data_IF_551944646945
#
_entry.id   IF_551944646945
#
_cell.length_a   1.000
_cell.length_b   1.000
_cell.length_c   1.000
_cell.angle_alpha   90.00
_cell.angle_beta   90.00
_cell.angle_gamma   90.00
#
_symmetry.space_group_name_H-M   'P 1'
#
loop_
_entity.id
_entity.type
_entity.pdbx_description
1 polymer ?
#
# COMPACT_ATOMS: atom_id res chain seq x y z
N UNK A 1 12.87 15.61 -6.58
CA UNK A 1 12.56 15.09 -6.66
C UNK A 1 12.72 13.95 -5.69
N UNK A 2 12.60 13.36 -5.45
CA UNK A 2 12.29 12.09 -4.79
C UNK A 2 12.50 12.00 -3.87
N UNK A 3 13.10 13.32 -3.37
CA UNK A 3 12.85 13.04 -1.86
C UNK A 3 11.69 13.12 -1.55
N UNK A 4 10.51 13.56 -1.87
CA UNK A 4 9.02 12.91 -1.65
C UNK A 4 9.01 11.75 -1.19
N UNK A 5 9.56 10.68 -1.74
CA UNK A 5 9.21 9.45 -1.55
C UNK A 5 10.07 8.73 -0.61
N UNK A 6 11.16 9.46 -0.40
CA UNK A 6 11.90 9.44 1.19
C UNK A 6 10.90 9.24 2.79
N UNK A 7 9.78 9.37 2.51
CA UNK A 7 9.00 9.76 3.84
C UNK A 7 8.37 8.39 4.15
N UNK A 8 8.45 7.25 3.02
CA UNK A 8 7.61 6.42 2.97
C UNK A 8 8.51 4.84 3.52
N UNK A 9 7.70 4.31 4.23
CA UNK A 9 8.42 3.32 4.71
C UNK A 9 7.56 2.37 4.70
N UNK A 10 8.12 0.94 3.70
CA UNK A 10 7.73 0.16 4.08
C UNK A 10 6.77 -0.90 5.43
N UNK A 11 5.74 -1.09 5.29
CA UNK A 11 5.22 -1.74 6.25
C UNK A 11 4.74 -3.13 5.91
N UNK A 12 4.72 -3.48 4.60
CA UNK A 12 4.06 -5.26 4.80
C UNK A 12 4.85 -5.10 2.99
N UNK A 13 4.75 -6.58 2.53
CA UNK A 13 5.15 -6.80 1.29
C UNK A 13 3.88 -8.50 0.66
N UNK A 14 3.23 -8.44 0.26
CA UNK A 14 2.35 -9.19 -0.12
C UNK A 14 2.70 -10.12 -1.05
N UNK A 15 3.84 -11.11 -1.17
CA UNK A 15 4.42 -11.69 -2.73
C UNK A 15 3.53 -12.63 -3.40
N UNK A 16 3.30 -12.11 -5.00
CA UNK A 16 2.68 -13.01 -5.50
C UNK A 16 3.75 -14.21 -6.13
N UNK A 17 3.80 -13.57 -6.97
CA UNK A 17 5.20 -14.89 -6.83
C UNK A 17 6.99 -14.21 -7.26
N UNK A 18 8.34 -14.53 -7.67
CA UNK A 18 9.60 -14.28 -7.45
C UNK A 18 9.64 -13.18 -8.54
N UNK A 19 9.06 -12.79 -9.00
CA UNK A 19 8.56 -11.39 -9.61
C UNK A 19 7.83 -10.17 -9.01
N UNK A 20 6.91 -10.28 -8.74
CA UNK A 20 5.80 -9.86 -8.70
C UNK A 20 5.62 -9.97 -7.06
N UNK A 21 5.62 -8.58 -6.34
CA UNK A 21 5.05 -8.16 -5.21
C UNK A 21 4.07 -7.46 -4.85
N UNK A 22 3.74 -6.77 -3.58
CA UNK A 22 2.87 -5.72 -3.72
C UNK A 22 3.33 -5.05 -2.45
N UNK A 23 3.94 -3.91 -1.84
CA UNK A 23 4.46 -3.56 -0.87
C UNK A 23 3.45 -2.12 -0.65
N UNK A 24 3.42 -2.21 0.88
CA UNK A 24 2.20 -1.95 1.25
C UNK A 24 3.45 -0.64 2.31
N UNK A 25 3.22 1.08 1.93
CA UNK A 25 4.31 2.12 2.58
C UNK A 25 3.47 3.30 3.26
N UNK A 26 3.89 3.46 4.08
CA UNK A 26 3.13 4.16 4.88
C UNK A 26 4.17 5.71 5.49
N UNK A 27 3.53 6.62 5.37
CA UNK A 27 4.71 8.09 5.43
C UNK A 27 4.04 9.26 5.51
N UNK A 28 4.84 10.28 5.29
CA UNK A 28 4.02 11.57 5.23
C UNK A 28 4.16 12.04 3.76
N UNK A 29 3.22 12.69 3.09
CA UNK A 29 3.69 13.22 1.75
C UNK A 29 2.88 14.59 1.95
N UNK A 30 3.87 15.63 1.83
CA UNK A 30 2.90 17.23 1.91
C UNK A 30 2.20 17.35 3.27
N UNK A 31 3.00 16.73 4.13
CA UNK A 31 2.14 16.94 5.62
C UNK A 31 0.91 15.83 5.58
N UNK A 32 0.78 15.13 4.87
CA UNK A 32 -0.32 14.21 4.71
C UNK A 32 0.00 13.12 5.00
N UNK A 33 -0.65 12.28 6.22
CA UNK A 33 -0.53 10.82 5.81
C UNK A 33 -1.23 10.05 4.74
N UNK A 34 -0.06 9.06 4.53
CA UNK A 34 -0.78 8.35 3.46
C UNK A 34 -0.33 6.44 3.57
N UNK A 35 -1.04 5.95 2.71
CA UNK A 35 -0.78 4.88 2.42
C UNK A 35 -0.77 4.64 0.99
N UNK A 36 0.77 3.81 0.70
CA UNK A 36 0.73 3.51 -0.73
C UNK A 36 0.80 2.44 -1.07
N UNK A 37 -0.16 1.71 -2.32
CA UNK A 37 -0.13 -0.16 -2.42
C UNK A 37 0.06 0.39 -3.48
N UNK A 38 1.30 -0.27 -3.70
CA UNK A 38 1.74 -0.68 -5.09
C UNK A 38 2.59 -1.88 -5.67
N UNK A 39 2.28 -2.40 -6.38
CA UNK A 39 3.27 -3.82 -7.31
C UNK A 39 4.59 -2.92 -7.50
N UNK A 40 5.34 -3.81 -7.49
CA UNK A 40 6.76 -3.74 -7.83
C UNK A 40 6.70 -5.08 -8.27
N UNK A 41 7.95 -5.09 -9.50
CA UNK A 41 8.30 -6.11 -10.50
C UNK A 41 10.11 -6.18 -10.43
N UNK A 42 10.43 -7.21 -10.01
CA UNK A 42 11.80 -7.68 -10.07
C UNK A 42 12.67 -6.13 -8.66
N UNK A 43 11.36 -5.89 -7.93
CA UNK A 43 11.84 -4.85 -7.29
C UNK A 43 11.81 -3.59 -7.27
N UNK A 44 11.65 -3.55 -8.71
CA UNK A 44 11.17 -1.73 -9.23
C UNK A 44 9.61 -1.58 -9.34
N UNK A 45 9.33 -0.40 -8.63
CA UNK A 45 8.29 0.14 -8.61
C UNK A 45 7.28 0.25 -10.01
N UNK A 46 6.47 -0.18 -9.87
CA UNK A 46 5.22 -0.08 -11.16
C UNK A 46 4.50 1.04 -10.83
N UNK A 47 3.56 1.33 -12.29
CA UNK A 47 2.22 1.99 -11.92
C UNK A 47 1.25 1.35 -11.60
N UNK A 48 1.51 0.55 -11.06
CA UNK A 48 -0.09 -0.10 -10.69
C UNK A 48 0.02 0.07 -9.30
N UNK A 49 -0.81 0.55 -8.81
CA UNK A 49 -0.73 0.88 -7.34
C UNK A 49 -2.08 2.15 -7.39
N UNK A 50 -2.28 2.09 -5.88
CA UNK A 50 -2.82 3.54 -5.40
C UNK A 50 -2.60 3.90 -4.08
N UNK A 51 -2.68 5.19 -3.91
CA UNK A 51 -2.17 6.15 -2.69
C UNK A 51 -3.24 6.49 -1.72
N UNK A 52 -3.73 6.21 -0.60
CA UNK A 52 -4.75 6.89 0.17
C UNK A 52 -4.64 7.17 1.66
N UNK A 53 -4.91 8.55 1.47
CA UNK A 53 -4.63 9.00 2.96
C UNK A 53 -5.55 8.14 3.51
N UNK A 54 -5.52 8.63 4.76
CA UNK A 54 -5.46 7.68 6.33
C UNK A 54 -7.02 7.45 6.31
N UNK A 55 -7.85 8.66 5.96
CA UNK A 55 -8.95 8.37 6.06
C UNK A 55 -9.70 7.25 4.91
N UNK A 56 -9.29 7.55 3.50
CA UNK A 56 -9.60 6.94 3.03
C UNK A 56 -9.17 4.97 3.16
N UNK A 57 -7.48 5.03 3.53
CA UNK A 57 -7.41 3.86 3.94
C UNK A 57 -8.07 3.21 4.93
N UNK A 58 -8.68 3.70 5.80
CA UNK A 58 -10.12 3.68 6.89
C UNK A 58 -10.90 2.61 6.00
N UNK A 59 -11.85 3.25 5.19
CA UNK A 59 -12.38 3.00 4.53
C UNK A 59 -12.45 1.73 3.45
N UNK A 60 -11.08 1.59 3.22
CA UNK A 60 -10.70 0.36 2.45
C UNK A 60 -10.88 -0.64 3.40
N UNK A 61 -10.27 -0.50 4.57
CA UNK A 61 -10.36 -1.40 5.50
C UNK A 61 -11.40 -1.97 6.11
N UNK A 62 -12.54 -1.05 5.74
CA UNK A 62 -14.04 -1.67 6.30
C UNK A 62 -14.49 -2.58 5.23
N UNK A 63 -14.15 -2.25 4.19
CA UNK A 63 -14.31 -3.25 2.95
C UNK A 63 -13.93 -4.27 3.23
N UNK A 64 -12.99 -4.00 3.06
CA UNK A 64 -12.04 -5.70 3.15
C UNK A 64 -12.48 -6.71 3.96
N UNK A 65 -12.65 -6.05 5.02
CA UNK A 65 -12.81 -6.93 6.21
C UNK A 65 -14.67 -7.27 6.47
N UNK A 66 -15.37 -6.50 5.71
CA UNK A 66 -16.58 -6.66 4.99
C UNK A 66 -16.76 -8.21 4.32
N UNK A 67 -15.63 -7.84 3.11
CA UNK A 67 -15.61 -8.71 2.18
C UNK A 67 -15.04 -9.93 2.36
N UNK A 68 -14.35 -9.99 3.54
CA UNK A 68 -13.19 -11.20 3.51
C UNK A 68 -14.04 -11.42 4.83
N UNK A 69 -14.49 -11.27 5.62
CA UNK A 69 -14.58 -11.83 7.11
C UNK A 69 -15.05 -13.40 7.31
N UNK A 70 -16.11 -13.53 7.01
CA UNK A 70 -16.62 -15.06 6.85
C UNK A 70 -15.57 -15.74 6.67
N UNK A 71 -14.13 -15.01 6.26
CA UNK A 71 -13.45 -16.19 6.13
C UNK A 71 -12.62 -16.25 7.21
N UNK A 72 -12.45 -15.58 8.01
CA UNK A 72 -11.90 -15.18 9.49
C UNK A 72 -12.50 -16.10 10.57
N UNK A 73 -13.59 -16.79 10.54
CA UNK A 73 -14.16 -17.62 11.26
C UNK A 73 -13.73 -18.62 10.91
#
# INVERSE_FOLDING_TARGET
MDELTDELEVKGTIVRNAQLDCKVKRGTYWNIDVLDIRWYKNDKPTNKGVRLNAKEAKLLLQILRRELDEESE
#
